data_IF_020052964937
#
_entry.id   IF_020052964937
#
_cell.length_a   1.000
_cell.length_b   1.000
_cell.length_c   1.000
_cell.angle_alpha   90.00
_cell.angle_beta   90.00
_cell.angle_gamma   90.00
#
_symmetry.space_group_name_H-M   'P 1'
#
loop_
_entity.id
_entity.type
_entity.pdbx_description
1 polymer ?
#
# COMPACT_ATOMS: atom_id res chain seq x y z
N UNK A 1 4.61 -2.10 15.19
CA UNK A 1 2.75 -2.32 14.23
C UNK A 1 2.62 -1.46 12.97
N UNK A 2 2.28 -1.67 11.95
CA UNK A 2 2.41 -1.66 10.95
C UNK A 2 0.73 -1.37 10.35
N UNK A 3 0.95 0.70 10.33
CA UNK A 3 -0.44 1.08 9.19
C UNK A 3 -0.80 1.55 8.13
N UNK A 4 -1.50 0.66 7.32
CA UNK A 4 -1.87 1.00 5.97
C UNK A 4 -2.74 2.78 5.57
N UNK A 5 -2.30 3.67 4.96
CA UNK A 5 -3.31 4.52 4.98
C UNK A 5 -3.35 4.72 3.17
N UNK A 6 -4.31 5.02 3.06
CA UNK A 6 -4.50 5.14 1.64
C UNK A 6 -4.96 7.00 1.70
N UNK A 7 -4.47 7.80 0.79
CA UNK A 7 -4.32 9.35 1.01
C UNK A 7 -5.63 9.37 -0.25
N UNK A 8 -6.28 9.26 0.05
CA UNK A 8 -7.45 8.96 -1.68
C UNK A 8 -8.90 10.29 -1.53
N UNK A 9 -8.81 11.14 -2.30
CA UNK A 9 -9.53 11.98 -2.85
C UNK A 9 -9.62 12.39 -4.10
N UNK A 10 -10.27 13.17 -5.09
CA UNK A 10 -11.64 12.43 -5.54
C UNK A 10 -11.36 10.99 -5.53
N UNK A 11 -13.02 9.94 -5.81
CA UNK A 11 -12.29 8.36 -6.47
C UNK A 11 -12.56 8.01 -7.79
N UNK A 12 -11.79 8.95 -8.21
CA UNK A 12 -11.69 8.80 -10.05
C UNK A 12 -10.46 9.75 -10.12
N UNK A 13 -9.44 9.67 -9.29
CA UNK A 13 -7.75 10.54 -9.20
C UNK A 13 -6.98 9.58 -8.93
N UNK A 14 -5.74 9.49 -9.52
CA UNK A 14 -4.50 8.49 -8.83
C UNK A 14 -4.71 9.15 -7.59
N UNK A 15 -4.51 8.00 -6.67
CA UNK A 15 -4.53 8.36 -4.64
C UNK A 15 -2.92 7.66 -4.29
N UNK A 16 -2.29 8.40 -3.58
CA UNK A 16 -1.12 7.81 -2.67
C UNK A 16 -1.65 6.83 -1.59
N UNK A 17 -0.50 6.04 -1.34
CA UNK A 17 -0.76 5.28 -0.30
C UNK A 17 0.70 5.73 0.70
N UNK A 18 0.95 5.16 1.84
CA UNK A 18 1.64 5.07 2.72
C UNK A 18 1.50 4.51 3.92
N UNK A 19 2.82 3.73 4.37
CA UNK A 19 2.94 2.91 6.01
C UNK A 19 3.61 3.53 6.94
N UNK A 20 2.96 3.09 7.73
CA UNK A 20 3.31 3.86 9.03
C UNK A 20 3.74 2.54 10.18
N UNK A 21 4.83 3.09 10.88
CA UNK A 21 4.87 2.36 12.04
C UNK A 21 5.03 2.75 13.15
N UNK A 22 4.74 2.03 14.54
CA UNK A 22 5.18 2.30 16.05
C UNK A 22 5.38 0.99 16.97
N UNK A 23 6.34 1.33 17.60
CA UNK A 23 6.13 0.14 18.47
C UNK A 23 4.99 -0.12 20.08
N UNK A 24 3.80 1.00 19.81
CA UNK A 24 2.71 1.08 20.81
C UNK A 24 1.52 0.93 19.35
N UNK A 25 0.35 0.47 19.30
CA UNK A 25 -0.95 0.82 18.76
C UNK A 25 -1.28 2.02 19.18
N UNK A 26 -1.05 2.81 19.89
CA UNK A 26 -1.55 4.03 19.60
C UNK A 26 -0.67 5.07 19.32
N UNK A 27 0.49 4.66 18.94
CA UNK A 27 1.35 5.59 18.27
C UNK A 27 2.87 5.99 19.69
N UNK A 28 3.70 6.74 19.43
CA UNK A 28 3.49 7.73 17.55
C UNK A 28 3.84 7.07 17.01
N UNK A 29 3.10 7.74 15.85
CA UNK A 29 3.27 7.06 14.01
C UNK A 29 4.04 7.84 13.55
N UNK A 30 5.08 7.02 13.01
CA UNK A 30 6.14 7.66 12.06
C UNK A 30 5.90 7.08 10.29
N UNK A 31 6.35 7.69 9.57
CA UNK A 31 6.05 7.18 8.46
C UNK A 31 7.61 6.33 7.41
N UNK A 32 7.43 5.24 7.46
CA UNK A 32 8.16 4.55 6.91
C UNK A 32 8.64 4.37 5.03
N UNK A 33 7.75 4.79 4.36
CA UNK A 33 7.29 4.26 2.67
C UNK A 33 6.23 5.37 2.69
N UNK A 34 6.53 5.76 1.64
CA UNK A 34 5.22 6.62 0.86
C UNK A 34 5.43 6.43 -0.64
N UNK A 35 4.46 5.48 -0.94
CA UNK A 35 3.60 4.97 -2.26
C UNK A 35 2.87 6.15 -3.19
N UNK A 36 3.87 7.01 -4.11
CA UNK A 36 3.34 7.61 -4.86
C UNK A 36 2.58 6.95 -5.92
N UNK A 37 0.91 7.53 -6.27
CA UNK A 37 0.16 6.99 -7.62
C UNK A 37 0.26 5.08 -7.00
N UNK A 38 0.70 4.35 -6.04
CA UNK A 38 0.29 2.82 -6.06
C UNK A 38 -0.90 2.39 -6.32
N UNK A 39 -0.87 1.59 -7.25
CA UNK A 39 -2.06 0.66 -7.99
C UNK A 39 -2.70 1.97 -8.34
N UNK A 40 -2.50 2.58 -9.18
CA UNK A 40 -2.61 3.86 -9.17
C UNK A 40 -3.83 4.79 -8.90
N UNK A 41 -4.86 3.71 -8.41
CA UNK A 41 -5.60 4.17 -7.27
C UNK A 41 -6.10 3.09 -6.43
N UNK A 42 -5.25 2.42 -5.34
CA UNK A 42 -4.96 1.42 -4.64
C UNK A 42 -6.55 2.22 -3.52
N UNK A 43 -6.57 1.50 -2.71
CA UNK A 43 -7.69 1.33 -1.42
C UNK A 43 -7.67 -0.08 -0.97
N UNK A 44 -8.33 0.51 0.50
CA UNK A 44 -8.06 -0.72 1.66
C UNK A 44 -6.60 -1.58 1.60
N UNK A 45 -5.36 -1.03 1.56
CA UNK A 45 -4.39 -1.22 1.77
C UNK A 45 -3.99 -1.96 3.54
N UNK A 46 -3.79 -3.60 3.25
CA UNK A 46 -3.43 -3.96 4.63
C UNK A 46 -2.41 -5.09 4.55
N UNK A 47 -1.75 -5.35 5.79
CA UNK A 47 -1.30 -6.69 5.88
C UNK A 47 -1.86 -7.80 6.91
N UNK A 48 -2.90 -8.52 7.14
CA UNK A 48 -3.05 -9.50 7.02
C UNK A 48 -2.12 -10.26 8.08
N UNK A 49 -2.26 -10.60 9.48
CA UNK A 49 -1.30 -11.00 10.22
C UNK A 49 -1.36 -12.54 10.33
N UNK A 50 -2.29 -13.29 9.36
CA UNK A 50 -1.97 -14.71 9.16
C UNK A 50 -0.99 -14.91 8.04
N UNK A 51 -0.43 -13.88 7.57
CA UNK A 51 0.49 -14.02 5.65
C UNK A 51 2.00 -13.32 6.51
N UNK A 52 2.15 -13.24 7.64
CA UNK A 52 3.20 -12.89 7.88
C UNK A 52 4.52 -13.87 7.88
N UNK A 53 5.34 -14.28 7.29
CA UNK A 53 6.58 -15.05 7.87
C UNK A 53 6.98 -14.93 8.90
N UNK A 54 7.76 -15.92 9.51
CA UNK A 54 7.76 -16.85 10.87
C UNK A 54 8.84 -15.45 11.53
N UNK A 55 9.57 -14.91 11.03
CA UNK A 55 10.71 -13.93 10.85
C UNK A 55 10.21 -12.66 11.15
N UNK A 56 9.13 -11.98 10.56
CA UNK A 56 7.99 -10.97 10.52
C UNK A 56 8.87 -9.81 9.36
N UNK A 57 9.81 -10.78 8.07
CA UNK A 57 10.59 -9.86 7.11
C UNK A 57 9.53 -10.16 5.98
N UNK A 58 9.15 -10.75 5.41
CA UNK A 58 8.39 -11.33 4.77
C UNK A 58 7.03 -11.13 4.84
N UNK A 59 5.73 -10.16 4.12
CA UNK A 59 4.05 -9.96 4.53
C UNK A 59 3.26 -10.27 3.19
N UNK A 60 2.38 -10.31 3.11
CA UNK A 60 1.42 -10.02 1.72
C UNK A 60 0.66 -8.62 2.07
N UNK A 61 0.59 -7.66 1.10
CA UNK A 61 0.29 -6.70 0.86
C UNK A 61 -1.10 -6.73 0.23
N UNK A 62 -2.82 -6.36 1.06
CA UNK A 62 -3.21 -7.12 0.07
C UNK A 62 -4.00 -5.31 -0.37
N UNK A 63 -4.61 -5.04 -1.45
CA UNK A 63 -5.58 -4.27 -1.62
C UNK A 63 -6.46 -4.05 -2.86
N UNK A 64 -7.17 -3.64 -2.98
CA UNK A 64 -8.32 -3.17 -4.20
C UNK A 64 -7.73 -1.88 -4.94
N UNK A 65 -7.90 -1.84 -6.26
CA UNK A 65 -7.75 -0.73 -7.23
C UNK A 65 -8.51 -0.73 -8.21
N UNK A 66 -9.26 0.98 -8.59
CA UNK A 66 -10.53 0.97 -9.63
C UNK A 66 -9.16 1.11 -10.99
N UNK A 67 -9.73 1.15 -12.17
CA UNK A 67 -9.12 1.19 -13.55
C UNK A 67 -9.79 1.53 -14.31
N UNK A 68 -10.54 2.73 -14.07
CA UNK A 68 -11.51 3.16 -15.05
C UNK A 68 -10.61 4.13 -15.98
N UNK A 69 -11.40 3.83 -17.25
CA UNK A 69 -10.47 4.11 -18.19
C UNK A 69 -11.64 5.29 -18.96
N UNK A 70 -11.10 6.55 -18.82
CA UNK A 70 -11.72 7.87 -19.71
C UNK A 70 -12.67 8.70 -18.63
N UNK A 71 -13.15 8.27 -17.08
CA UNK A 71 -13.61 8.59 -16.25
C UNK A 71 -12.63 10.00 -15.73
N UNK A 72 -13.56 11.04 -15.95
CA UNK A 72 -12.90 12.24 -15.46
C UNK A 72 -11.65 12.40 -16.26
N UNK A 73 -11.78 11.96 -16.99
CA UNK A 73 -10.23 12.20 -17.85
C UNK A 73 -8.73 12.15 -17.93
N UNK A 74 -9.13 10.67 -16.49
CA UNK A 74 -7.68 10.42 -16.11
C UNK A 74 -7.85 8.50 -16.71
N UNK A 75 -6.60 7.79 -17.10
CA UNK A 75 -6.71 6.66 -17.46
C UNK A 75 -5.57 6.10 -16.92
N UNK A 76 -5.72 5.27 -15.55
CA UNK A 76 -5.78 4.49 -14.83
C UNK A 76 -5.00 2.88 -15.00
N UNK A 77 -3.55 3.19 -14.82
CA UNK A 77 -3.02 1.86 -15.03
C UNK A 77 -2.89 0.73 -14.30
N UNK A 78 -2.79 -0.34 -14.29
CA UNK A 78 -2.00 -1.80 -13.53
C UNK A 78 -0.77 -1.60 -13.29
N UNK A 79 -0.17 -0.92 -12.38
CA UNK A 79 0.79 -0.95 -11.34
C UNK A 79 1.09 -0.39 -10.04
N UNK A 80 1.58 -2.06 -8.87
CA UNK A 80 2.11 -3.04 -9.60
C UNK A 80 1.29 -4.42 -10.53
N UNK A 81 2.17 -4.94 -11.70
CA UNK A 81 1.34 -6.31 -11.88
C UNK A 81 0.42 -7.38 -11.81
N UNK A 82 -0.60 -7.19 -11.77
CA UNK A 82 -1.09 -8.58 -10.68
C UNK A 82 -2.46 -7.49 -10.13
N UNK A 83 -2.27 -6.39 -9.78
CA UNK A 83 -3.42 -4.78 -9.66
C UNK A 83 -4.94 -5.52 -10.58
N UNK A 84 -6.18 -5.70 -9.99
CA UNK A 84 -7.30 -5.47 -10.28
C UNK A 84 -8.36 -4.61 -9.16
N UNK A 85 -9.75 -4.92 -10.33
CA UNK A 85 -10.75 -4.23 -9.51
C UNK A 85 -11.12 -5.51 -8.28
N UNK A 86 -10.61 -5.72 -7.26
CA UNK A 86 -10.74 -7.11 -6.32
C UNK A 86 -9.89 -6.98 -5.46
N UNK A 87 -9.60 -8.27 -4.74
CA UNK A 87 -8.70 -8.31 -3.96
C UNK A 87 -7.03 -8.92 -4.50
N UNK A 88 -6.03 -7.76 -4.45
CA UNK A 88 -4.82 -8.17 -4.99
C UNK A 88 -4.13 -8.58 -3.77
N UNK A 89 -2.73 -9.48 -4.11
CA UNK A 89 -1.87 -10.02 -3.32
C UNK A 89 -0.74 -9.98 -3.34
N UNK A 90 0.36 -8.63 -2.92
CA UNK A 90 1.97 -8.96 -3.48
C UNK A 90 2.76 -9.24 -2.32
N UNK A 91 3.36 -10.38 -2.22
CA UNK A 91 3.93 -10.36 -1.10
C UNK A 91 5.54 -8.94 -1.46
N UNK A 92 5.58 -9.03 -0.26
CA UNK A 92 6.58 -7.39 0.15
C UNK A 92 7.60 -8.26 1.27
N UNK A 93 8.78 -7.62 0.92
CA UNK A 93 9.78 -7.37 2.11
C UNK A 93 10.47 -6.14 2.76
N UNK A 94 10.66 -6.39 3.66
CA UNK A 94 10.83 -5.07 4.47
C UNK A 94 12.51 -5.86 4.92
N UNK A 95 12.96 -3.89 4.36
CA UNK A 95 14.81 -4.12 4.20
C UNK A 95 15.02 -3.24 5.12
N UNK A 96 16.24 -3.81 5.73
CA UNK A 96 16.97 -2.92 6.62
C UNK A 96 16.71 -1.41 5.99
N UNK A 97 16.82 -0.31 6.48
CA UNK A 97 17.13 1.31 6.02
C UNK A 97 18.59 1.06 5.89
N UNK A 98 18.94 1.90 4.65
CA UNK A 98 20.33 1.54 4.03
C UNK A 98 20.85 2.40 5.75
N UNK A 99 22.20 1.98 6.16
CA UNK A 99 23.08 2.92 7.20
C UNK A 99 23.06 4.25 6.75
N UNK A 100 22.59 5.24 7.00
CA UNK A 100 23.12 6.59 7.08
C UNK A 100 24.35 6.86 7.04
N UNK A 101 24.84 7.33 6.36
CA UNK A 101 26.57 7.29 5.81
C UNK A 101 26.59 8.67 6.27
#
# INVERSE_FOLDING_TARGET
YLMCVTNGWPTVAKMDSYILEADEITGPWRMVAYLKDFGEQAYFLNFPSKFISSDGKRLWLCYSANFSDGWNGVNLKINPPGGRYGLSLHEIQLIEAPHAR
#
